data_IF_359530367134
#
_entry.id   IF_359530367134
#
_cell.length_a   1.000
_cell.length_b   1.000
_cell.length_c   1.000
_cell.angle_alpha   90.00
_cell.angle_beta   90.00
_cell.angle_gamma   90.00
#
_symmetry.space_group_name_H-M   'P 1'
#
loop_
_entity.id
_entity.type
_entity.pdbx_description
1 polymer ?
#
# COMPACT_ATOMS: atom_id res chain seq x y z
N UNK A 1 -9.83 -13.86 -11.24
CA UNK A 1 -9.23 -13.26 -10.35
C UNK A 1 -10.00 -12.70 -8.64
N UNK A 2 -9.97 -13.74 -7.90
CA UNK A 2 -11.22 -13.43 -6.69
C UNK A 2 -10.04 -11.70 -6.46
N UNK A 3 -10.62 -10.69 -5.65
CA UNK A 3 -10.19 -9.65 -5.39
C UNK A 3 -9.51 -9.91 -3.88
N UNK A 4 -9.79 -10.93 -3.23
CA UNK A 4 -9.78 -11.14 -1.92
C UNK A 4 -8.45 -11.73 -1.87
N UNK A 5 -7.70 -12.03 -2.79
CA UNK A 5 -6.20 -12.59 -2.95
C UNK A 5 -5.50 -11.48 -2.68
N UNK A 6 -6.03 -10.06 -3.63
CA UNK A 6 -4.81 -9.09 -3.15
C UNK A 6 -4.86 -8.64 -1.75
N UNK A 7 -6.29 -8.60 -0.83
CA UNK A 7 -5.73 -8.80 0.72
C UNK A 7 -5.00 -9.95 1.24
N UNK A 8 -5.16 -10.84 0.87
CA UNK A 8 -4.48 -11.88 1.68
C UNK A 8 -3.22 -12.02 1.27
N UNK A 9 -2.22 -11.31 -0.04
CA UNK A 9 -0.89 -11.80 -0.65
C UNK A 9 -0.75 -10.34 0.19
N UNK A 10 -1.40 -9.02 0.37
CA UNK A 10 -0.85 -7.90 1.10
C UNK A 10 -0.64 -8.58 2.05
N UNK A 11 -1.29 -8.98 3.06
CA UNK A 11 -0.69 -9.59 4.73
C UNK A 11 -0.06 -10.32 4.76
N UNK A 12 0.35 -11.40 3.67
CA UNK A 12 1.50 -12.42 3.26
C UNK A 12 2.89 -10.97 3.74
N UNK A 13 3.04 -10.30 2.48
CA UNK A 13 3.85 -9.35 2.32
C UNK A 13 3.98 -8.51 3.73
N UNK A 14 2.95 -7.59 4.67
CA UNK A 14 2.85 -7.57 5.93
C UNK A 14 3.65 -8.11 6.91
N UNK A 15 3.68 -9.90 6.62
CA UNK A 15 3.87 -10.91 7.67
C UNK A 15 5.43 -10.55 7.40
N UNK A 16 6.07 -10.92 5.88
CA UNK A 16 7.24 -11.41 5.72
C UNK A 16 8.15 -9.77 5.86
N UNK A 17 7.50 -8.46 5.51
CA UNK A 17 8.42 -7.50 6.06
C UNK A 17 8.59 -7.25 7.45
N UNK A 18 8.04 -7.98 8.68
CA UNK A 18 8.04 -7.83 9.84
C UNK A 18 9.00 -8.93 10.37
N UNK A 19 9.25 -10.64 9.35
CA UNK A 19 9.99 -11.21 9.89
C UNK A 19 11.87 -10.67 9.23
N UNK A 20 11.48 -10.40 8.34
CA UNK A 20 12.94 -9.45 7.65
C UNK A 20 13.61 -8.28 8.53
N UNK A 21 12.50 -7.43 8.95
CA UNK A 21 12.87 -7.11 10.12
C UNK A 21 13.34 -7.07 11.34
N UNK A 22 13.33 -8.51 11.55
CA UNK A 22 13.82 -9.34 12.56
C UNK A 22 15.06 -9.82 12.36
N UNK A 23 15.34 -10.24 11.23
CA UNK A 23 16.83 -10.30 10.75
C UNK A 23 17.72 -9.14 9.99
N UNK A 24 17.24 -8.12 10.46
CA UNK A 24 17.86 -6.55 10.05
C UNK A 24 18.19 -6.74 8.42
N UNK A 25 17.23 -7.50 7.49
CA UNK A 25 17.49 -6.99 5.90
C UNK A 25 16.26 -5.98 5.60
N UNK A 26 17.17 -4.82 6.01
CA UNK A 26 15.93 -3.79 6.08
C UNK A 26 15.63 -3.43 4.54
N UNK A 27 16.54 -3.88 3.58
CA UNK A 27 16.01 -3.73 1.81
C UNK A 27 14.94 -4.46 1.58
N UNK A 28 15.18 -6.06 2.58
CA UNK A 28 13.73 -6.80 1.81
C UNK A 28 12.54 -5.96 2.84
N UNK A 29 12.80 -5.33 4.26
CA UNK A 29 11.54 -5.08 4.84
C UNK A 29 10.87 -3.75 3.72
N UNK A 30 11.86 -2.88 3.21
CA UNK A 30 10.72 -1.43 2.71
C UNK A 30 10.64 -2.37 1.40
N UNK A 31 11.18 -3.49 0.33
CA UNK A 31 10.43 -4.05 -0.55
C UNK A 31 9.04 -4.56 -0.23
N UNK A 32 8.82 -5.25 0.98
CA UNK A 32 7.60 -5.81 1.08
C UNK A 32 6.74 -5.26 2.27
N UNK A 33 7.51 -3.90 2.87
CA UNK A 33 6.51 -2.57 2.55
C UNK A 33 5.96 -1.82 1.31
N UNK A 34 6.44 -1.74 0.56
CA UNK A 34 6.19 -1.06 -0.23
C UNK A 34 4.76 -2.52 -1.51
N UNK A 35 5.05 -3.54 -1.51
CA UNK A 35 4.06 -4.34 -2.37
C UNK A 35 2.92 -4.48 -1.08
N UNK A 36 3.03 -4.42 -0.18
CA UNK A 36 1.77 -4.30 0.56
C UNK A 36 0.71 -3.77 0.69
N UNK A 37 1.50 -2.21 0.55
CA UNK A 37 0.88 -0.69 0.69
C UNK A 37 -0.24 -0.87 -0.93
N UNK A 38 1.03 -0.98 -1.83
CA UNK A 38 0.72 -1.19 -3.05
C UNK A 38 -0.78 -2.20 -3.22
N UNK A 39 -0.76 -3.39 -2.89
CA UNK A 39 -1.74 -4.99 -2.69
C UNK A 39 -2.86 -4.34 -1.98
N UNK A 40 -2.47 -3.91 -0.94
CA UNK A 40 -4.34 -3.23 0.07
C UNK A 40 -4.72 -2.11 -0.60
N UNK A 41 -3.97 -1.22 -0.84
CA UNK A 41 -4.65 0.15 -1.20
C UNK A 41 -5.73 -0.22 -2.61
N UNK A 42 -5.34 -1.37 -3.14
CA UNK A 42 -5.34 -1.47 -4.54
C UNK A 42 -7.17 -2.55 -4.13
N UNK A 43 -6.79 -3.28 -3.51
CA UNK A 43 -7.74 -3.82 -2.69
C UNK A 43 -8.65 -3.07 -2.13
N UNK A 44 -8.47 -2.06 -1.19
CA UNK A 44 -9.76 -1.09 -1.20
C UNK A 44 -10.46 -0.18 -2.10
N UNK A 45 -9.35 0.13 -3.35
CA UNK A 45 -10.11 0.89 -4.06
C UNK A 45 -11.04 0.41 -4.74
N UNK A 46 -10.73 -1.05 -4.79
CA UNK A 46 -11.63 -2.67 -5.99
C UNK A 46 -12.97 -2.72 -5.23
N UNK A 47 -12.64 -2.92 -3.87
CA UNK A 47 -13.80 -3.07 -2.96
C UNK A 47 -14.86 -1.88 -3.03
N UNK A 48 -14.47 -0.41 -3.03
CA UNK A 48 -14.84 0.77 -3.32
C UNK A 48 -15.60 1.19 -4.51
N UNK A 49 -15.09 0.72 -5.57
CA UNK A 49 -15.54 1.19 -7.38
C UNK A 49 -15.98 0.11 -8.21
N UNK A 50 -15.77 -1.05 -7.51
CA UNK A 50 -15.93 -2.41 -8.43
C UNK A 50 -14.46 -2.60 -9.43
N UNK A 51 -13.57 -1.96 -9.39
CA UNK A 51 -12.83 -1.68 -11.08
C UNK A 51 -10.79 -1.45 -10.07
N UNK A 52 -10.13 -1.94 -10.85
CA UNK A 52 -8.27 -1.50 -10.52
C UNK A 52 -8.07 0.14 -11.51
N UNK A 53 -7.73 1.10 -11.16
CA UNK A 53 -6.78 2.10 -11.87
C UNK A 53 -6.28 1.58 -12.06
N UNK A 54 -5.46 1.48 -13.38
CA UNK A 54 -4.03 1.43 -13.70
C UNK A 54 -2.97 2.26 -13.15
N UNK A 55 -2.40 2.02 -11.90
CA UNK A 55 -1.78 3.09 -11.46
C UNK A 55 0.14 2.37 -10.99
N UNK A 56 0.90 3.65 -11.46
CA UNK A 56 2.37 3.38 -11.64
C UNK A 56 3.07 3.92 -10.52
N UNK A 57 2.53 4.39 -9.00
CA UNK A 57 3.28 4.91 -7.67
C UNK A 57 1.88 4.99 -6.94
N UNK A 58 2.70 4.30 -5.39
CA UNK A 58 2.32 4.52 -4.43
C UNK A 58 1.60 5.80 -3.90
N UNK A 59 2.06 7.06 -4.23
CA UNK A 59 1.33 8.07 -3.59
C UNK A 59 -0.04 8.23 -4.49
N UNK A 60 0.38 7.94 -5.51
CA UNK A 60 -1.18 8.62 -6.32
C UNK A 60 -2.45 7.23 -5.71
N UNK A 61 -1.84 6.49 -5.59
CA UNK A 61 -2.62 5.30 -5.29
C UNK A 61 -3.24 5.61 -3.66
N UNK A 62 -2.66 6.09 -2.59
CA UNK A 62 -3.02 6.86 -1.49
C UNK A 62 -3.89 7.81 -1.34
N UNK A 63 -3.16 8.88 -2.67
CA UNK A 63 -4.27 9.86 -3.22
C UNK A 63 -5.40 9.32 -3.23
N UNK A 64 -5.87 8.23 -4.24
CA UNK A 64 -6.92 8.03 -5.04
C UNK A 64 -7.84 7.18 -3.18
N UNK A 65 -7.19 6.54 -2.74
CA UNK A 65 -7.91 6.39 -1.64
C UNK A 65 -8.37 7.34 -0.74
N UNK A 66 -7.59 8.30 -0.29
CA UNK A 66 -8.20 9.66 0.28
C UNK A 66 -9.23 9.72 -0.40
N UNK A 67 -9.12 10.48 -1.59
CA UNK A 67 -10.27 10.74 -2.21
C UNK A 67 -11.81 9.70 -2.22
N UNK A 68 -11.85 8.74 -2.62
CA UNK A 68 -12.46 7.75 -2.47
C UNK A 68 -12.97 7.28 -1.53
N UNK A 69 -13.17 7.29 -0.49
CA UNK A 69 -12.85 7.30 1.25
C UNK A 69 -13.37 8.29 1.91
N UNK A 70 -13.26 9.69 1.19
CA UNK A 70 -13.48 11.01 2.09
C UNK A 70 -12.31 10.78 2.92
N UNK A 71 -11.16 10.36 2.77
CA UNK A 71 -10.09 10.14 4.07
C UNK A 71 -8.98 11.22 4.35
N UNK A 72 -9.37 12.67 4.30
CA UNK A 72 -8.58 13.82 4.62
C UNK A 72 -7.24 13.52 5.12
N UNK A 73 -7.32 12.91 6.42
CA UNK A 73 -6.65 12.16 6.77
C UNK A 73 -5.16 11.72 6.12
N UNK A 74 -5.40 10.99 5.26
CA UNK A 74 -4.30 10.39 4.07
C UNK A 74 -3.61 11.29 3.45
N UNK A 75 -4.17 12.20 3.24
CA UNK A 75 -3.55 13.41 2.30
C UNK A 75 -2.02 13.92 3.56
N UNK A 76 -2.88 14.61 4.60
CA UNK A 76 -1.80 15.15 5.55
C UNK A 76 -0.92 13.54 5.97
N UNK A 77 -0.85 12.48 5.97
CA UNK A 77 0.02 11.82 6.04
C UNK A 77 1.22 11.67 5.08
N UNK A 78 0.34 11.80 3.62
CA UNK A 78 1.30 11.96 2.54
C UNK A 78 2.45 12.88 2.92
N UNK A 79 1.45 14.35 2.70
CA UNK A 79 2.27 15.76 2.93
C UNK A 79 3.85 15.17 4.06
N UNK A 80 3.24 14.39 5.10
CA UNK A 80 4.16 14.89 6.83
C UNK A 80 5.10 13.29 6.14
N UNK A 81 5.04 12.77 5.57
CA UNK A 81 6.12 11.61 4.94
C UNK A 81 6.37 11.29 3.60
N UNK A 82 6.22 12.62 2.55
CA UNK A 82 6.17 12.48 1.69
C UNK A 82 7.63 12.04 1.26
N UNK A 83 9.05 12.66 2.01
CA UNK A 83 10.62 11.93 1.58
C UNK A 83 10.44 10.24 1.87
N UNK A 84 9.67 9.96 2.73
CA UNK A 84 9.63 8.33 3.44
C UNK A 84 8.72 7.43 2.55
N UNK A 85 8.02 8.36 1.56
CA UNK A 85 7.29 7.82 0.44
C UNK A 85 7.94 7.58 -0.49
N UNK A 86 9.08 8.14 -1.02
CA UNK A 86 10.23 8.82 -2.15
C UNK A 86 10.94 7.57 -1.94
N UNK A 87 10.84 6.74 -0.79
CA UNK A 87 12.22 5.39 -0.60
C UNK A 87 11.48 4.02 -1.03
N UNK A 88 9.95 4.03 -1.53
CA UNK A 88 8.98 3.00 -1.87
C UNK A 88 9.09 2.84 -3.21
#
# INVERSE_FOLDING_TARGET
MSFEILKRRALAFLRDAKEDFNKEDYDLVMFHVEQFIQLYARYLLYRKLGDFPKMHSIIKLLRDLARVYNACEIDSFIERKIEGLYLL
#
